data_IF_640714623016
#
_entry.id   IF_640714623016
#
_cell.length_a   1.000
_cell.length_b   1.000
_cell.length_c   1.000
_cell.angle_alpha   90.00
_cell.angle_beta   90.00
_cell.angle_gamma   90.00
#
_symmetry.space_group_name_H-M   'P 1'
#
loop_
_entity.id
_entity.type
_entity.pdbx_description
1 polymer ?
#
# COMPACT_ATOMS: atom_id res chain seq x y z
N UNK A 1 -5.25 4.72 -16.75
CA UNK A 1 -6.25 5.53 -17.37
C UNK A 1 -6.33 6.66 -16.76
N UNK A 2 -7.11 6.37 -15.73
CA UNK A 2 -7.66 7.79 -14.94
C UNK A 2 -6.50 8.64 -15.15
N UNK A 3 -5.20 8.74 -14.73
CA UNK A 3 -4.37 9.88 -14.90
C UNK A 3 -3.97 10.84 -16.29
N UNK A 4 -3.77 9.40 -17.29
CA UNK A 4 -4.01 9.87 -18.98
C UNK A 4 -5.05 10.65 -19.00
N UNK A 5 -6.09 10.06 -18.65
CA UNK A 5 -7.52 10.94 -19.22
C UNK A 5 -8.02 12.28 -18.30
N UNK A 6 -7.18 12.52 -17.23
CA UNK A 6 -7.30 13.60 -16.47
C UNK A 6 -6.15 14.46 -17.07
N UNK A 7 -4.99 14.26 -17.08
CA UNK A 7 -3.94 15.35 -17.60
C UNK A 7 -3.81 15.46 -19.10
N UNK A 8 -3.37 14.37 -20.21
CA UNK A 8 -3.47 14.71 -21.04
C UNK A 8 -4.41 14.32 -22.46
N UNK A 9 -5.70 14.62 -21.90
CA UNK A 9 -6.89 14.49 -22.81
C UNK A 9 -7.98 15.31 -22.37
N UNK A 10 -8.44 15.98 -23.18
CA UNK A 10 -9.48 16.77 -23.17
C UNK A 10 -11.06 16.75 -22.19
N UNK A 11 -11.45 15.66 -22.79
CA UNK A 11 -12.64 15.31 -21.76
C UNK A 11 -12.74 15.00 -20.30
N UNK A 12 -13.04 15.62 -19.56
CA UNK A 12 -13.47 15.83 -18.42
C UNK A 12 -13.69 13.94 -17.69
N UNK A 13 -12.96 13.79 -16.89
CA UNK A 13 -13.39 12.52 -16.17
C UNK A 13 -14.04 12.54 -15.16
N UNK A 14 -14.76 14.30 -14.51
CA UNK A 14 -15.49 14.42 -13.85
C UNK A 14 -16.98 14.91 -14.67
N UNK A 15 -18.18 13.98 -14.04
CA UNK A 15 -19.31 14.55 -13.84
C UNK A 15 -20.09 13.57 -15.33
N UNK A 16 -19.53 12.70 -15.62
CA UNK A 16 -20.16 11.52 -16.78
C UNK A 16 -19.29 10.09 -16.46
N UNK A 17 -20.98 8.95 -16.21
CA UNK A 17 -20.04 8.34 -15.52
C UNK A 17 -19.91 6.96 -16.77
N UNK A 18 -20.40 7.50 -18.21
CA UNK A 18 -19.84 6.89 -19.50
C UNK A 18 -18.89 7.15 -19.79
N UNK A 19 -18.06 7.77 -19.42
CA UNK A 19 -16.68 8.35 -19.46
C UNK A 19 -15.65 7.33 -19.04
N UNK A 20 -15.87 7.12 -17.26
CA UNK A 20 -15.72 6.47 -16.18
C UNK A 20 -15.81 4.80 -17.01
N UNK A 21 -16.89 4.31 -17.28
CA UNK A 21 -16.84 2.99 -17.96
C UNK A 21 -16.23 2.77 -19.02
N UNK A 22 -16.02 3.58 -19.41
CA UNK A 22 -15.13 3.57 -21.20
C UNK A 22 -13.63 3.66 -20.55
N UNK A 23 -13.29 4.25 -19.50
CA UNK A 23 -11.74 4.74 -19.07
C UNK A 23 -12.09 2.90 -18.70
N UNK A 24 -12.56 2.57 -17.16
CA UNK A 24 -12.77 1.10 -16.95
C UNK A 24 -12.42 0.00 -18.09
N UNK A 25 -13.32 -0.36 -19.08
CA UNK A 25 -13.66 -1.37 -19.81
C UNK A 25 -11.84 -1.37 -21.13
N UNK A 26 -11.36 -0.19 -20.90
CA UNK A 26 -10.31 0.66 -21.80
C UNK A 26 -8.83 -0.42 -21.14
N UNK A 27 -9.09 -0.54 -19.11
CA UNK A 27 -8.34 -1.06 -18.48
C UNK A 27 -7.96 -2.58 -18.44
N UNK A 28 -9.37 -3.12 -19.31
CA UNK A 28 -9.80 -4.43 -18.86
C UNK A 28 -10.48 -4.92 -18.13
N UNK A 29 -11.79 -3.81 -17.76
CA UNK A 29 -12.24 -4.29 -16.92
C UNK A 29 -13.81 -4.68 -17.18
N UNK A 30 -14.48 -5.34 -16.38
CA UNK A 30 -15.79 -5.82 -17.48
C UNK A 30 -17.39 -4.54 -16.83
N UNK A 31 -17.46 -4.16 -18.34
CA UNK A 31 -18.32 -3.84 -18.50
C UNK A 31 -19.54 -3.28 -17.34
N UNK A 32 -20.60 -4.27 -17.54
CA UNK A 32 -21.55 -4.05 -16.28
C UNK A 32 -21.14 -4.17 -14.90
N UNK A 33 -19.82 -4.52 -14.68
CA UNK A 33 -19.06 -4.35 -12.93
C UNK A 33 -18.95 -2.85 -12.86
N UNK A 34 -18.18 -2.38 -13.78
CA UNK A 34 -17.75 -0.36 -13.72
C UNK A 34 -19.70 0.16 -13.69
N UNK A 35 -20.42 -0.06 -14.23
CA UNK A 35 -21.98 0.31 -14.40
C UNK A 35 -22.29 0.39 -13.12
N UNK A 36 -22.43 -0.94 -12.67
CA UNK A 36 -22.89 -1.53 -11.19
C UNK A 36 -22.45 -0.79 -9.47
N UNK A 37 -20.78 -0.59 -9.86
CA UNK A 37 -19.84 0.24 -8.93
C UNK A 37 -20.48 1.29 -9.02
N UNK A 38 -20.17 2.04 -10.37
CA UNK A 38 -20.81 3.76 -10.32
C UNK A 38 -22.32 3.77 -9.72
N UNK A 39 -23.32 2.91 -10.05
CA UNK A 39 -24.46 3.21 -9.74
C UNK A 39 -24.67 2.96 -8.37
N UNK A 40 -23.60 2.50 -7.55
CA UNK A 40 -23.85 1.92 -6.26
C UNK A 40 -22.71 2.96 -5.47
N UNK A 41 -23.47 3.95 -4.80
CA UNK A 41 -22.74 5.36 -3.89
C UNK A 41 -21.74 4.16 -3.04
N UNK A 42 -22.24 3.49 -2.29
CA UNK A 42 -21.72 2.57 -0.56
C UNK A 42 -20.96 1.57 -1.58
N UNK A 43 -20.90 1.29 -2.77
CA UNK A 43 -19.70 0.32 -3.69
C UNK A 43 -18.47 0.93 -3.54
N UNK A 44 -17.05 0.32 -2.68
CA UNK A 44 -15.82 0.46 -2.24
C UNK A 44 -16.10 1.53 -1.63
N UNK A 45 -16.89 2.67 -1.35
CA UNK A 45 -16.57 3.82 -0.11
C UNK A 45 -15.91 3.64 0.66
N UNK A 46 -16.40 2.69 2.09
CA UNK A 46 -15.91 2.16 3.18
C UNK A 46 -14.12 1.76 2.70
N UNK A 47 -13.83 1.57 1.96
CA UNK A 47 -12.71 1.32 1.27
C UNK A 47 -11.76 1.97 0.99
N UNK A 48 -12.15 3.35 0.34
CA UNK A 48 -11.75 4.37 0.05
C UNK A 48 -11.28 5.58 1.17
N UNK A 49 -12.13 5.43 2.16
CA UNK A 49 -12.73 6.11 3.37
C UNK A 49 -11.42 5.14 4.14
N UNK A 50 -10.95 4.03 4.49
CA UNK A 50 -10.68 3.67 4.92
C UNK A 50 -8.84 3.97 4.95
N UNK A 51 -8.35 4.09 3.42
CA UNK A 51 -7.25 4.54 2.86
C UNK A 51 -6.84 5.98 2.92
N UNK A 52 -8.04 6.60 3.05
CA UNK A 52 -7.96 8.42 3.45
C UNK A 52 -7.91 8.07 5.41
N UNK A 53 -8.16 7.57 5.75
CA UNK A 53 -7.70 7.54 7.40
C UNK A 53 -6.49 6.85 7.35
N UNK A 54 -6.38 6.16 7.07
CA UNK A 54 -4.68 5.22 7.04
C UNK A 54 -3.46 6.51 7.06
N UNK A 55 -3.74 7.35 5.69
CA UNK A 55 -2.93 8.30 5.17
C UNK A 55 -2.68 9.13 6.15
N UNK A 56 -3.69 9.94 6.51
CA UNK A 56 -4.11 10.98 7.87
C UNK A 56 -3.18 10.09 9.24
N UNK A 57 -3.38 9.08 9.45
CA UNK A 57 -2.70 8.68 10.58
C UNK A 57 -1.32 8.26 10.82
N UNK A 58 -0.86 8.06 9.28
CA UNK A 58 0.41 7.93 8.67
C UNK A 58 1.26 9.66 8.50
N UNK A 59 0.29 10.73 9.13
CA UNK A 59 1.04 12.09 8.85
C UNK A 59 0.76 12.80 7.38
N UNK A 60 -0.16 11.89 6.51
CA UNK A 60 -0.06 12.64 5.30
C UNK A 60 -1.09 14.02 5.14
N UNK A 61 -0.69 15.13 4.39
CA UNK A 61 -1.85 16.07 4.41
C UNK A 61 -1.40 16.58 3.63
N UNK A 62 -1.13 15.42 2.27
CA UNK A 62 -0.95 16.25 0.59
C UNK A 62 -0.21 15.02 -0.21
N UNK A 63 -0.81 14.93 -1.31
CA UNK A 63 -0.14 14.10 -2.28
C UNK A 63 0.72 14.02 -3.39
N UNK A 64 1.15 13.32 -4.06
CA UNK A 64 2.01 12.06 -3.52
C UNK A 64 2.44 12.09 -2.37
N UNK A 65 2.12 10.72 -1.36
CA UNK A 65 2.78 10.50 -0.43
C UNK A 65 2.91 8.96 -0.51
N UNK A 66 4.56 8.69 0.10
CA UNK A 66 5.01 7.58 -0.28
C UNK A 66 5.32 7.06 1.60
N UNK A 67 5.01 5.67 1.93
CA UNK A 67 5.29 5.35 3.07
C UNK A 67 6.30 3.88 2.63
N UNK A 68 7.48 3.56 2.64
CA UNK A 68 8.22 2.44 2.71
C UNK A 68 8.18 1.89 4.04
N UNK A 69 8.10 0.32 3.93
CA UNK A 69 8.22 -0.40 5.22
C UNK A 69 7.54 0.10 6.56
N UNK A 70 6.27 0.56 6.33
CA UNK A 70 5.80 1.34 7.36
C UNK A 70 6.55 2.16 8.28
N UNK A 71 7.91 2.89 8.00
CA UNK A 71 8.72 3.27 9.11
C UNK A 71 9.27 4.74 8.17
N UNK A 72 9.36 4.52 6.68
CA UNK A 72 9.68 5.96 6.11
C UNK A 72 8.73 6.69 5.12
N UNK A 73 8.85 7.75 5.44
CA UNK A 73 7.81 8.49 4.58
C UNK A 73 8.57 9.32 3.82
N UNK A 74 7.88 9.83 2.29
CA UNK A 74 8.62 10.59 1.10
C UNK A 74 7.44 11.39 0.89
N UNK A 75 7.06 12.89 1.08
CA UNK A 75 6.62 13.29 0.90
C UNK A 75 6.34 14.59 -0.63
N UNK A 76 5.63 14.44 -1.65
CA UNK A 76 5.67 15.33 -2.74
C UNK A 76 6.24 14.23 -3.96
N UNK A 77 6.42 14.88 -5.11
CA UNK A 77 7.12 14.18 -6.11
C UNK A 77 8.44 14.42 -6.12
N UNK A 78 9.18 13.95 -5.43
CA UNK A 78 10.61 13.83 -5.06
C UNK A 78 11.13 13.53 -6.16
N UNK A 79 12.66 14.11 -6.83
CA UNK A 79 13.44 12.94 -7.52
C UNK A 79 13.76 11.74 -7.80
N UNK A 80 13.88 10.76 -8.19
CA UNK A 80 14.19 9.26 -8.65
C UNK A 80 15.20 8.88 -7.79
N UNK A 81 16.18 10.16 -7.40
CA UNK A 81 17.25 9.91 -6.40
C UNK A 81 17.11 9.78 -5.01
N UNK A 82 16.22 10.51 -4.39
CA UNK A 82 15.54 10.51 -3.00
C UNK A 82 14.97 9.28 -2.90
N UNK A 83 13.96 8.77 -3.73
CA UNK A 83 13.43 7.16 -3.85
C UNK A 83 14.08 6.38 -3.90
N UNK A 84 15.48 6.01 -4.33
CA UNK A 84 16.38 5.22 -4.35
C UNK A 84 17.06 5.01 -3.01
N UNK A 85 17.62 6.26 -2.79
CA UNK A 85 17.92 6.14 -1.30
C UNK A 85 17.23 6.00 -0.11
N UNK A 86 15.73 6.29 -0.27
CA UNK A 86 14.72 5.97 0.60
C UNK A 86 14.34 4.12 0.75
N UNK A 87 14.44 3.69 -0.18
CA UNK A 87 14.08 2.63 -0.63
C UNK A 87 15.13 1.92 -0.02
N UNK A 88 16.39 1.67 -0.52
CA UNK A 88 17.95 1.59 0.26
C UNK A 88 17.79 1.15 1.39
N UNK A 89 17.72 2.59 2.36
CA UNK A 89 17.88 3.01 3.92
C UNK A 89 16.35 2.03 4.13
N UNK A 90 15.28 1.76 3.66
CA UNK A 90 14.13 0.83 4.49
C UNK A 90 14.66 -0.36 4.23
N UNK A 91 15.21 -0.83 3.15
CA UNK A 91 15.72 -2.45 2.79
C UNK A 91 16.60 -2.89 3.53
N UNK A 92 18.06 -1.81 4.19
CA UNK A 92 18.51 -1.65 5.00
C UNK A 92 18.46 -2.31 6.70
N UNK A 93 17.41 -1.38 6.73
CA UNK A 93 16.88 -1.14 8.14
C UNK A 93 15.91 -2.70 8.57
N UNK A 94 14.99 -3.14 7.58
CA UNK A 94 14.39 -4.60 7.31
C UNK A 94 15.19 -5.53 7.55
N UNK A 95 16.21 -5.66 6.81
CA UNK A 95 17.21 -6.52 7.51
C UNK A 95 18.13 -6.81 8.86
N UNK A 96 17.81 -7.39 9.89
CA UNK A 96 17.94 -7.17 11.34
C UNK A 96 19.77 -7.12 11.38
N UNK A 97 19.86 -5.99 11.29
CA UNK A 97 21.77 -5.72 11.54
C UNK A 97 22.21 -7.20 12.10
N UNK A 98 22.83 -7.64 11.37
CA UNK A 98 23.74 -8.85 11.78
C UNK A 98 23.95 -9.50 12.75
N UNK A 99 22.59 -10.48 13.57
CA UNK A 99 22.86 -10.15 14.98
C UNK A 99 20.86 -10.44 15.77
N UNK A 100 20.35 -11.42 14.75
CA UNK A 100 19.59 -12.44 15.82
C UNK A 100 20.86 -12.93 16.76
N UNK A 101 21.52 -12.22 17.54
CA UNK A 101 21.73 -12.98 18.64
C UNK A 101 20.84 -13.81 19.42
N UNK A 102 20.72 -14.87 19.52
CA UNK A 102 20.20 -15.85 20.59
C UNK A 102 19.96 -15.10 22.25
N UNK A 103 18.85 -14.66 22.26
CA UNK A 103 19.08 -14.09 23.68
C UNK A 103 19.62 -15.32 24.49
N UNK A 104 21.09 -14.69 25.04
CA UNK A 104 22.08 -15.22 25.85
C UNK A 104 21.15 -15.00 27.74
N UNK A 105 20.36 -15.47 27.49
CA UNK A 105 19.14 -15.84 28.55
C UNK A 105 17.51 -15.83 28.57
N UNK A 106 16.84 -16.42 27.46
CA UNK A 106 15.79 -16.89 27.34
C UNK A 106 15.59 -18.19 27.63
N UNK A 107 15.64 -18.55 29.20
CA UNK A 107 14.95 -19.27 30.06
C UNK A 107 13.52 -19.45 30.00
N UNK A 108 13.62 -20.10 28.93
CA UNK A 108 11.72 -20.99 29.19
C UNK A 108 11.01 -20.46 27.86
N UNK A 109 11.23 -20.25 26.70
CA UNK A 109 10.19 -20.13 25.75
C UNK A 109 10.30 -21.22 25.12
N UNK A 110 9.23 -22.33 24.72
CA UNK A 110 9.36 -23.04 23.68
C UNK A 110 9.21 -22.91 22.34
N UNK A 111 10.40 -22.82 21.54
CA UNK A 111 10.47 -22.72 20.27
C UNK A 111 10.68 -23.67 19.41
N UNK A 112 9.90 -23.95 18.17
CA UNK A 112 10.56 -24.68 17.22
C UNK A 112 11.27 -24.80 16.24
N UNK A 113 12.39 -25.60 16.46
CA UNK A 113 13.43 -25.75 15.77
C UNK A 113 13.41 -26.39 14.37
N UNK A 114 14.64 -26.23 13.18
CA UNK A 114 14.55 -27.32 12.21
C UNK A 114 14.62 -29.20 12.78
N UNK A 115 14.82 -29.01 13.86
CA UNK A 115 15.26 -29.92 14.50
C UNK A 115 14.27 -30.47 15.48
N UNK A 116 13.21 -29.86 15.17
CA UNK A 116 11.46 -30.19 16.22
C UNK A 116 11.53 -28.97 17.52
N UNK A 117 10.40 -29.27 17.97
CA UNK A 117 9.82 -28.46 18.92
C UNK A 117 9.93 -29.65 20.69
N UNK A 118 10.47 -28.50 21.45
CA UNK A 118 10.55 -29.31 22.74
C UNK A 118 8.96 -29.15 23.74
N UNK A 119 8.86 -30.40 23.75
CA UNK A 119 7.20 -30.89 24.67
C UNK A 119 8.02 -30.74 25.53
N UNK A 120 6.70 -30.13 27.11
CA UNK A 120 7.13 -30.06 28.07
C UNK A 120 6.77 -31.28 28.95
N UNK A 121 7.56 -32.19 29.28
CA UNK A 121 7.48 -33.50 30.42
C UNK A 121 6.13 -32.72 31.46
N UNK A 122 5.20 -33.42 31.52
CA UNK A 122 3.96 -33.03 32.34
C UNK A 122 4.40 -33.34 33.42
#
# INVERSE_FOLDING_TARGET
MLYRANFAERESVFGDDERLVALAVEAGLAEAEAREVLADEQRYAAEVRADERAATELGANGVPFFVLDRRYGVSGAQPADVFTQALTQAWESHVPAAGLATPAGAEGGAACGPDGCEVPEG
#
